data_IF_203375042112
#
_entry.id   IF_203375042112
#
_cell.length_a   1.000
_cell.length_b   1.000
_cell.length_c   1.000
_cell.angle_alpha   90.00
_cell.angle_beta   90.00
_cell.angle_gamma   90.00
#
_symmetry.space_group_name_H-M   'P 1'
#
loop_
_entity.id
_entity.type
_entity.pdbx_description
1 polymer ?
#
# COMPACT_ATOMS: atom_id res chain seq x y z
N UNK A 1 -13.13 -4.84 30.35
CA UNK A 1 -13.08 -3.92 29.15
C UNK A 1 -13.07 -5.03 28.19
N UNK A 2 -14.33 -5.22 27.33
CA UNK A 2 -14.07 -6.30 26.21
C UNK A 2 -14.31 -4.94 25.04
N UNK A 3 -12.68 -4.87 24.88
CA UNK A 3 -12.62 -3.95 23.19
C UNK A 3 -12.84 -5.23 22.08
N UNK A 4 -14.07 -4.79 21.75
CA UNK A 4 -14.82 -5.39 20.38
C UNK A 4 -14.14 -4.69 19.39
N UNK A 5 -13.04 -6.05 18.70
CA UNK A 5 -12.39 -5.62 17.39
C UNK A 5 -13.52 -5.24 16.56
N UNK A 6 -13.75 -4.18 15.76
CA UNK A 6 -14.95 -3.92 15.19
C UNK A 6 -14.16 -4.17 13.88
N UNK A 7 -12.86 -4.86 13.74
CA UNK A 7 -12.27 -4.83 12.05
C UNK A 7 -11.74 -3.47 11.34
N UNK A 8 -11.47 -3.98 11.01
CA UNK A 8 -11.08 -2.19 9.25
C UNK A 8 -12.38 -1.88 8.30
N UNK A 9 -13.78 -2.67 8.98
CA UNK A 9 -14.35 -2.74 8.24
C UNK A 9 -15.13 -1.25 7.88
N UNK A 10 -15.34 -0.53 9.49
CA UNK A 10 -15.70 0.78 9.80
C UNK A 10 -15.06 1.64 10.06
N UNK A 11 -13.16 1.70 9.34
CA UNK A 11 -12.74 2.75 8.73
C UNK A 11 -12.84 2.99 7.11
N UNK A 12 -13.27 1.96 6.67
CA UNK A 12 -13.39 1.90 4.97
C UNK A 12 -15.07 2.72 4.79
N UNK A 13 -15.85 3.19 5.74
CA UNK A 13 -17.28 3.59 5.38
C UNK A 13 -16.81 5.00 5.88
N UNK A 14 -16.29 5.76 6.15
CA UNK A 14 -16.08 7.13 6.19
C UNK A 14 -14.76 7.59 5.54
N UNK A 15 -14.26 6.92 4.79
CA UNK A 15 -13.37 7.29 3.65
C UNK A 15 -13.07 8.23 2.44
N UNK A 16 -12.78 9.30 2.36
CA UNK A 16 -12.91 10.13 1.21
C UNK A 16 -11.05 10.18 0.46
N UNK A 17 -11.16 9.49 -0.63
CA UNK A 17 -10.16 9.73 -1.73
C UNK A 17 -10.18 10.72 -2.98
N UNK A 18 -9.23 11.18 -2.92
CA UNK A 18 -9.21 12.30 -4.38
C UNK A 18 -8.21 12.02 -5.31
N UNK A 19 -8.12 11.43 -6.21
CA UNK A 19 -7.25 11.40 -7.08
C UNK A 19 -6.46 12.24 -7.64
N UNK A 20 -7.56 13.77 -7.81
CA UNK A 20 -7.20 14.62 -8.03
C UNK A 20 -6.11 15.80 -8.07
N UNK A 21 -6.18 15.43 -6.26
CA UNK A 21 -4.94 16.08 -5.01
C UNK A 21 -4.23 15.11 -4.84
N UNK A 22 -4.46 13.85 -5.22
CA UNK A 22 -3.54 12.98 -4.58
C UNK A 22 -3.45 12.98 -2.62
N UNK A 23 -4.71 12.99 -2.19
CA UNK A 23 -4.93 12.86 -0.61
C UNK A 23 -6.01 11.92 -0.42
N UNK A 24 -6.20 11.46 0.79
CA UNK A 24 -7.10 10.62 0.89
C UNK A 24 -7.46 10.86 2.92
N UNK A 25 -8.51 11.54 3.60
CA UNK A 25 -9.26 11.38 4.97
C UNK A 25 -10.24 10.38 5.09
N UNK A 26 -10.07 10.07 6.33
CA UNK A 26 -10.77 9.07 7.04
C UNK A 26 -11.09 9.88 8.46
N UNK A 27 -12.37 9.35 8.89
CA UNK A 27 -12.37 9.47 10.24
C UNK A 27 -12.94 8.41 11.38
N UNK A 28 -11.80 8.08 12.31
CA UNK A 28 -11.99 7.32 13.71
C UNK A 28 -13.10 7.26 14.32
N UNK A 29 -13.83 6.23 14.83
CA UNK A 29 -14.83 5.93 15.78
C UNK A 29 -14.70 6.92 16.56
N UNK A 30 -13.91 7.67 17.21
CA UNK A 30 -13.12 8.63 17.79
C UNK A 30 -13.32 10.18 17.58
N UNK A 31 -13.47 10.16 16.28
CA UNK A 31 -13.76 11.33 15.68
C UNK A 31 -12.42 12.45 15.17
N UNK A 32 -10.99 11.66 15.33
CA UNK A 32 -9.49 11.99 14.85
C UNK A 32 -9.69 11.98 13.32
N UNK A 33 -9.00 12.27 12.50
CA UNK A 33 -9.27 12.28 11.50
C UNK A 33 -7.60 11.74 10.55
N UNK A 34 -7.81 10.92 10.22
CA UNK A 34 -6.44 10.32 9.81
C UNK A 34 -6.35 10.61 7.87
N UNK A 35 -5.08 11.84 7.50
CA UNK A 35 -5.26 12.11 6.88
C UNK A 35 -3.81 11.84 5.49
N UNK A 36 -3.59 11.30 4.57
CA UNK A 36 -2.62 10.56 3.72
C UNK A 36 -3.28 10.86 2.35
N UNK A 37 -1.58 10.05 1.87
CA UNK A 37 -1.15 10.06 0.38
C UNK A 37 0.06 10.96 0.57
N UNK A 38 0.93 10.15 -0.28
CA UNK A 38 2.86 10.96 -0.29
C UNK A 38 3.46 10.07 -0.19
N UNK A 39 4.51 10.07 -0.73
CA UNK A 39 5.63 9.22 -0.95
C UNK A 39 6.88 10.05 -0.87
N UNK A 40 7.86 10.15 -0.32
CA UNK A 40 9.57 10.67 -0.64
C UNK A 40 9.44 10.01 -1.73
N UNK A 41 10.30 11.03 -2.48
CA UNK A 41 11.15 10.78 -3.53
C UNK A 41 12.43 10.30 -3.73
N UNK A 42 12.51 9.96 -2.56
CA UNK A 42 14.00 8.87 -2.21
C UNK A 42 13.71 8.01 -1.21
N UNK A 43 14.84 7.10 -1.69
CA UNK A 43 15.08 5.90 -0.40
C UNK A 43 14.69 5.70 0.89
N UNK A 44 14.38 5.67 1.61
CA UNK A 44 14.54 5.60 3.31
C UNK A 44 13.77 5.04 3.82
N UNK A 45 14.76 4.33 5.24
CA UNK A 45 14.44 3.30 6.12
C UNK A 45 13.59 3.96 7.42
N UNK A 46 13.53 5.90 7.11
CA UNK A 46 12.58 6.06 8.11
C UNK A 46 11.32 5.86 8.12
N UNK A 47 10.85 5.81 9.90
CA UNK A 47 9.10 5.64 9.80
C UNK A 47 9.11 7.23 10.32
N UNK A 48 9.22 7.89 10.43
CA UNK A 48 8.86 9.13 11.19
C UNK A 48 8.37 10.22 9.74
N UNK A 49 7.96 9.94 8.52
CA UNK A 49 7.54 10.98 7.32
C UNK A 49 8.22 12.35 7.58
N UNK A 50 8.25 12.55 6.22
CA UNK A 50 8.68 14.10 5.60
C UNK A 50 8.12 15.30 6.40
N UNK A 51 8.56 16.59 6.24
CA UNK A 51 7.60 17.26 6.70
C UNK A 51 7.24 17.75 5.28
N UNK A 52 7.59 18.13 4.18
CA UNK A 52 7.59 18.21 2.61
C UNK A 52 6.16 17.19 2.30
N UNK A 53 5.88 16.13 2.73
CA UNK A 53 4.53 15.62 2.24
C UNK A 53 3.54 15.64 3.07
N UNK A 54 3.72 15.80 4.26
CA UNK A 54 2.58 16.23 5.92
C UNK A 54 2.36 17.47 5.04
N UNK A 55 2.86 18.43 4.85
CA UNK A 55 2.63 20.02 4.14
C UNK A 55 1.80 19.81 2.62
N UNK A 56 2.28 19.10 1.63
CA UNK A 56 1.34 18.63 0.60
C UNK A 56 0.67 18.32 0.66
N UNK A 57 0.24 17.59 1.46
CA UNK A 57 -0.75 16.44 2.09
C UNK A 57 -2.03 17.21 2.54
N UNK A 58 -1.94 18.50 3.59
CA UNK A 58 -2.67 18.80 4.55
C UNK A 58 -2.95 20.28 3.45
N UNK A 59 -2.25 20.72 2.78
CA UNK A 59 -2.50 21.69 1.56
C UNK A 59 -3.90 21.28 0.69
N UNK A 60 -3.71 19.76 0.34
CA UNK A 60 -4.47 19.55 -1.00
C UNK A 60 -6.10 18.99 -0.05
N UNK A 61 -5.64 18.36 1.19
CA UNK A 61 -7.03 18.02 2.16
C UNK A 61 -7.58 19.51 2.37
N UNK A 62 -7.18 20.68 2.91
CA UNK A 62 -7.64 21.70 3.17
C UNK A 62 -8.05 22.52 1.64
N UNK A 63 -7.69 22.39 0.48
CA UNK A 63 -8.53 22.84 -0.62
C UNK A 63 -10.03 22.01 -0.64
N UNK A 64 -10.01 20.78 -0.62
CA UNK A 64 -10.79 20.03 -0.40
C UNK A 64 -12.04 20.17 0.11
N UNK A 65 -11.55 20.34 2.14
CA UNK A 65 -12.19 20.84 3.20
C UNK A 65 -11.21 21.92 3.65
N UNK A 66 -11.72 23.20 3.60
CA UNK A 66 -11.39 24.51 4.33
C UNK A 66 -11.73 24.38 5.78
N UNK A 67 -12.65 23.70 6.08
CA UNK A 67 -13.31 23.42 7.43
C UNK A 67 -11.92 22.80 8.79
N UNK A 68 -11.09 22.07 7.91
CA UNK A 68 -10.36 21.65 8.56
C UNK A 68 -9.43 22.45 8.98
N UNK A 69 -8.88 23.55 8.32
CA UNK A 69 -8.29 24.29 8.99
C UNK A 69 -7.80 24.70 10.22
N UNK A 70 -8.77 24.75 11.35
CA UNK A 70 -9.06 24.95 12.64
C UNK A 70 -8.87 23.63 13.42
N UNK A 71 -8.44 22.64 12.78
CA UNK A 71 -8.16 21.39 13.62
C UNK A 71 -6.66 21.42 13.96
N UNK A 72 -6.10 20.61 14.83
CA UNK A 72 -4.22 20.38 15.34
C UNK A 72 -3.66 18.91 14.54
N UNK A 73 -2.88 19.37 14.55
CA UNK A 73 -2.04 18.09 13.93
C UNK A 73 -1.13 17.64 15.26
N UNK A 74 -1.84 15.93 15.76
CA UNK A 74 -1.52 15.00 16.78
C UNK A 74 -0.20 14.60 16.77
N UNK A 75 -0.02 14.39 15.30
CA UNK A 75 1.06 13.35 14.97
C UNK A 75 0.88 13.43 13.46
N UNK A 76 2.49 12.88 13.33
CA UNK A 76 3.01 12.63 11.63
C UNK A 76 3.36 10.98 12.14
N UNK A 77 3.15 10.18 10.87
CA UNK A 77 4.19 8.91 10.61
C UNK A 77 4.20 8.64 9.04
N UNK A 78 5.55 7.77 9.52
CA UNK A 78 5.83 7.14 7.43
C UNK A 78 5.73 5.58 7.50
N UNK A 79 5.40 5.14 6.53
CA UNK A 79 6.02 3.34 6.56
C UNK A 79 6.94 3.63 5.48
N UNK A 80 7.50 2.17 5.21
CA UNK A 80 8.52 1.98 4.03
C UNK A 80 7.56 0.82 3.33
N UNK A 81 7.59 1.32 1.72
CA UNK A 81 7.11 1.45 0.57
C UNK A 81 7.80 0.01 -0.09
N UNK A 82 7.84 -1.16 -0.33
CA UNK A 82 8.35 -1.78 -1.02
C UNK A 82 7.64 -1.91 -2.73
N UNK A 83 8.40 -1.08 -3.63
CA UNK A 83 7.85 -1.00 -4.93
C UNK A 83 9.06 -1.62 -6.19
N UNK A 84 8.21 -2.80 -6.85
CA UNK A 84 9.08 -3.68 -8.26
C UNK A 84 9.38 -2.42 -8.85
N UNK A 85 9.67 -2.49 -9.66
CA UNK A 85 9.95 -1.71 -11.21
C UNK A 85 8.64 -1.87 -12.02
N UNK A 86 8.03 -2.71 -12.12
CA UNK A 86 6.87 -2.69 -13.14
C UNK A 86 5.71 -2.54 -12.21
N UNK A 87 5.87 -2.19 -10.80
CA UNK A 87 4.99 -1.77 -9.76
C UNK A 87 3.82 -2.89 -9.13
N UNK A 88 4.09 -4.31 -9.72
CA UNK A 88 3.64 -5.71 -9.86
C UNK A 88 4.12 -6.11 -8.65
N UNK A 89 3.89 -6.89 -7.71
CA UNK A 89 4.16 -7.62 -6.78
C UNK A 89 5.21 -9.17 -7.01
N UNK A 90 6.05 -9.59 -6.45
CA UNK A 90 6.55 -10.94 -6.37
C UNK A 90 6.03 -11.98 -5.88
N UNK A 91 5.10 -13.17 -6.59
CA UNK A 91 4.87 -14.20 -5.99
C UNK A 91 5.40 -15.51 -6.44
N UNK A 92 6.95 -15.67 -5.87
CA UNK A 92 7.45 -17.29 -6.74
C UNK A 92 8.14 -17.56 -6.24
N UNK A 93 8.59 -18.69 -6.49
CA UNK A 93 10.10 -19.25 -5.67
C UNK A 93 11.11 -18.91 -6.73
N UNK A 94 12.41 -19.51 -5.89
CA UNK A 94 13.62 -18.50 -7.07
C UNK A 94 14.01 -19.86 -7.20
N UNK A 95 15.46 -19.86 -7.54
CA UNK A 95 16.53 -20.67 -8.17
C UNK A 95 16.70 -21.52 -6.83
N UNK A 96 16.86 -21.06 -5.99
CA UNK A 96 17.61 -21.05 -4.52
C UNK A 96 16.60 -22.43 -4.02
N UNK A 97 16.54 -23.33 -3.96
CA UNK A 97 15.44 -24.71 -3.36
C UNK A 97 15.37 -24.20 -1.96
N UNK A 98 13.86 -24.10 -2.26
CA UNK A 98 13.45 -23.83 -0.35
C UNK A 98 13.17 -22.18 -0.46
N UNK A 99 13.87 -21.27 -1.17
CA UNK A 99 13.25 -20.04 -1.21
C UNK A 99 12.38 -19.73 -1.89
N UNK A 100 11.29 -18.75 -1.20
CA UNK A 100 10.00 -18.33 -1.74
C UNK A 100 10.34 -16.49 -1.78
N UNK A 101 9.51 -15.93 -2.92
CA UNK A 101 9.35 -14.74 -2.34
C UNK A 101 8.07 -14.10 -2.43
N UNK A 102 7.67 -13.19 -1.47
CA UNK A 102 6.51 -12.67 -1.27
C UNK A 102 6.17 -11.27 -0.93
N UNK A 103 6.59 -10.42 -2.16
CA UNK A 103 6.97 -8.89 -1.70
C UNK A 103 6.87 -7.88 -2.88
N UNK A 104 7.42 -6.88 -2.77
CA UNK A 104 6.84 -6.08 -4.06
C UNK A 104 5.33 -5.24 -3.82
N UNK A 105 4.52 -5.29 -2.81
CA UNK A 105 3.30 -5.17 -3.16
C UNK A 105 3.22 -3.85 -3.26
N UNK A 106 3.59 -2.79 -3.15
CA UNK A 106 3.55 -1.52 -3.03
C UNK A 106 2.37 -0.73 -1.78
N UNK A 107 1.36 0.00 -2.12
CA UNK A 107 0.30 0.36 -0.78
C UNK A 107 -0.90 -0.49 -1.19
N UNK A 108 -0.24 -1.85 -2.12
CA UNK A 108 -1.77 -2.68 -2.10
C UNK A 108 -1.52 -3.76 -1.32
N UNK A 109 -0.15 -3.97 -0.44
CA UNK A 109 -0.70 -4.91 0.47
C UNK A 109 -1.05 -5.88 1.12
N UNK A 110 -1.93 -5.12 2.05
CA UNK A 110 -2.74 -5.33 3.32
C UNK A 110 -4.14 -5.69 2.54
N UNK A 111 -4.96 -5.12 1.62
CA UNK A 111 -6.03 -5.81 0.78
C UNK A 111 -6.42 -7.05 0.05
N UNK A 112 -4.45 -7.09 -0.62
CA UNK A 112 -4.51 -8.40 -1.46
C UNK A 112 -4.07 -9.41 -0.26
N UNK A 113 -3.97 -9.39 1.12
CA UNK A 113 -3.37 -10.53 1.89
C UNK A 113 -3.74 -11.67 2.00
N UNK A 114 -5.56 -11.67 1.64
CA UNK A 114 -5.97 -13.26 1.63
C UNK A 114 -5.50 -13.73 0.22
N UNK A 115 -5.78 -13.03 -0.42
CA UNK A 115 -5.44 -13.73 -2.13
C UNK A 115 -4.13 -14.33 -2.20
N UNK A 116 -3.16 -13.71 -1.87
CA UNK A 116 -1.92 -13.43 -1.93
C UNK A 116 -1.52 -14.78 -1.33
N UNK A 117 -1.64 -15.22 0.11
CA UNK A 117 -1.45 -15.56 1.12
C UNK A 117 -1.97 -16.94 0.61
N UNK A 118 -3.21 -17.08 0.16
CA UNK A 118 -3.62 -18.15 -0.45
C UNK A 118 -2.68 -19.04 -1.46
N UNK A 119 -2.52 -18.33 -2.93
CA UNK A 119 -1.31 -18.24 -3.90
C UNK A 119 -0.23 -18.68 -3.37
N UNK A 120 0.34 -18.07 -2.58
CA UNK A 120 1.37 -17.98 -2.28
C UNK A 120 1.32 -19.92 -1.28
N UNK A 121 0.75 -19.91 -0.70
CA UNK A 121 0.49 -21.33 -0.10
C UNK A 121 0.52 -22.27 -1.02
N UNK A 122 -0.26 -22.31 -1.92
CA UNK A 122 0.08 -23.21 -3.15
C UNK A 122 1.08 -23.21 -3.45
N UNK A 123 2.10 -22.19 -3.72
CA UNK A 123 2.98 -22.31 -4.62
C UNK A 123 4.20 -23.28 -3.58
N UNK A 124 4.10 -22.81 -2.45
CA UNK A 124 5.08 -23.53 -1.56
C UNK A 124 4.61 -25.21 -1.46
N UNK A 125 3.29 -25.52 -1.44
CA UNK A 125 3.40 -26.69 -1.28
C UNK A 125 3.15 -28.08 -1.85
N UNK A 126 3.04 -27.21 -3.57
CA UNK A 126 3.12 -27.56 -4.49
C UNK A 126 4.64 -27.94 -5.56
N UNK A 127 5.68 -26.46 -4.85
CA UNK A 127 6.94 -26.30 -5.44
C UNK A 127 6.51 -25.39 -7.27
N UNK A 128 5.31 -25.37 -6.91
CA UNK A 128 4.56 -24.50 -8.37
C UNK A 128 3.81 -23.50 -8.30
N UNK A 129 4.22 -22.46 -9.60
CA UNK A 129 3.26 -21.19 -9.29
C UNK A 129 1.54 -21.76 -9.63
N UNK A 130 0.76 -21.31 -8.63
CA UNK A 130 -0.61 -21.58 -9.37
C UNK A 130 -0.70 -20.26 -10.18
N UNK A 131 -1.56 -21.44 -11.47
CA UNK A 131 -2.03 -19.85 -12.68
C UNK A 131 -2.03 -18.62 -12.73
N UNK A 132 -2.40 -18.20 -11.61
CA UNK A 132 -3.16 -16.84 -10.98
C UNK A 132 -2.05 -15.37 -10.62
N UNK A 133 -0.66 -16.54 -10.33
CA UNK A 133 0.11 -16.14 -9.57
C UNK A 133 1.83 -16.14 -10.91
N UNK A 134 1.64 -16.93 -11.98
CA UNK A 134 2.26 -17.44 -12.82
C UNK A 134 2.93 -16.22 -13.18
N UNK A 135 2.50 -15.63 -13.37
CA UNK A 135 2.78 -14.06 -14.50
C UNK A 135 3.73 -13.14 -13.12
N UNK A 136 3.75 -12.93 -11.82
CA UNK A 136 4.55 -12.48 -10.74
C UNK A 136 5.61 -12.92 -10.30
N UNK A 137 6.56 -13.58 -11.61
CA UNK A 137 7.58 -14.49 -11.10
C UNK A 137 8.99 -13.36 -10.97
N UNK A 138 9.68 -13.92 -10.29
CA UNK A 138 11.11 -13.07 -10.49
C UNK A 138 11.49 -13.20 -11.86
N UNK A 139 11.52 -14.35 -12.32
CA UNK A 139 12.00 -14.09 -13.98
C UNK A 139 11.70 -13.05 -15.16
N UNK A 140 10.32 -12.72 -14.55
CA UNK A 140 10.03 -11.34 -15.88
C UNK A 140 10.90 -10.27 -15.31
N UNK A 141 11.61 -10.06 -14.18
CA UNK A 141 12.89 -8.88 -14.64
C UNK A 141 13.76 -9.47 -15.02
N UNK A 142 14.31 -10.39 -15.51
CA UNK A 142 15.73 -11.03 -16.23
C UNK A 142 15.20 -10.73 -18.09
N UNK A 143 14.16 -11.85 -18.43
CA UNK A 143 13.20 -12.14 -19.47
C UNK A 143 12.53 -10.93 -20.26
N UNK A 144 12.38 -9.38 -19.12
CA UNK A 144 11.82 -8.27 -20.04
C UNK A 144 9.93 -8.45 -20.31
N UNK A 145 9.53 -9.47 -19.49
CA UNK A 145 8.22 -10.08 -19.85
C UNK A 145 7.21 -9.23 -18.44
N UNK A 146 7.58 -8.34 -18.20
CA UNK A 146 6.91 -6.94 -17.37
C UNK A 146 5.47 -6.82 -17.36
N UNK A 147 4.59 -7.12 -15.68
CA UNK A 147 3.20 -7.27 -15.54
C UNK A 147 2.96 -5.78 -15.82
N UNK A 148 2.50 -4.78 -16.46
CA UNK A 148 1.46 -3.92 -17.03
C UNK A 148 0.28 -3.85 -16.41
N UNK A 149 0.08 -3.70 -14.85
CA UNK A 149 -1.02 -3.48 -14.15
C UNK A 149 -1.48 -2.15 -14.28
N UNK A 150 -1.56 -1.70 -15.63
CA UNK A 150 -2.34 -0.26 -15.81
C UNK A 150 -3.56 0.25 -14.53
N UNK A 151 -2.79 0.92 -13.88
CA UNK A 151 -3.63 1.69 -12.40
C UNK A 151 -3.76 0.85 -10.62
N UNK A 152 -3.35 -0.59 -11.20
CA UNK A 152 -3.53 -1.76 -9.90
C UNK A 152 -2.54 -1.06 -8.57
N UNK A 153 -1.48 -0.43 -9.14
CA UNK A 153 -0.46 -0.02 -8.42
C UNK A 153 -0.61 1.25 -8.29
N UNK A 154 -1.67 2.05 -8.80
CA UNK A 154 -1.59 3.56 -8.34
C UNK A 154 -0.83 4.44 -7.24
N UNK A 155 0.34 3.99 -6.52
CA UNK A 155 0.95 5.01 -6.26
C UNK A 155 1.82 6.23 -7.41
N UNK A 156 0.47 6.83 -7.48
CA UNK A 156 0.73 7.96 -8.45
C UNK A 156 2.27 8.62 -8.06
N UNK A 157 3.03 8.57 -9.48
CA UNK A 157 4.32 9.17 -9.50
C UNK A 157 3.56 10.81 -9.96
#
# INVERSE_FOLDING_TARGET
DRSVSRGLGDVYKRQVMSNAVHAYVSQSDKGELVIGAGTDDYVSYTQKGSHNIAEGTLKAILELYPIFSRMKMLRQWGGIVDICPDASPILSKTQIKGLYFNCGWGTGGFKATPGSGDLFAHTIANDEPHKLNAAFNLNRFVSGDLVDEHGAAAVAH
#
